data_IF_510548522031
#
_entry.id   IF_510548522031
#
_cell.length_a   1.000
_cell.length_b   1.000
_cell.length_c   1.000
_cell.angle_alpha   90.00
_cell.angle_beta   90.00
_cell.angle_gamma   90.00
#
_symmetry.space_group_name_H-M   'P 1'
#
loop_
_entity.id
_entity.type
_entity.pdbx_description
1 polymer ?
#
# COMPACT_ATOMS: atom_id res chain seq x y z
N UNK A 1 35.46 4.57 -57.57
CA UNK A 1 34.41 5.82 -56.30
C UNK A 1 33.07 5.25 -56.38
N UNK A 2 32.86 3.97 -56.88
CA UNK A 2 32.12 2.76 -55.76
C UNK A 2 32.30 2.22 -54.94
N UNK A 3 33.44 1.53 -54.93
CA UNK A 3 33.53 0.82 -53.63
C UNK A 3 33.85 1.60 -52.25
N UNK A 4 33.75 3.16 -52.32
CA UNK A 4 33.48 3.80 -51.22
C UNK A 4 31.86 3.61 -50.92
N UNK A 5 30.91 3.76 -52.19
CA UNK A 5 29.60 3.51 -51.67
C UNK A 5 28.95 2.67 -51.10
N UNK A 6 29.42 1.31 -51.49
CA UNK A 6 29.10 0.14 -50.91
C UNK A 6 29.40 0.13 -49.54
N UNK A 7 30.61 0.27 -49.42
CA UNK A 7 31.06 0.57 -47.51
C UNK A 7 30.15 1.37 -46.97
N UNK A 8 29.39 2.09 -47.45
CA UNK A 8 28.50 2.96 -46.32
C UNK A 8 27.32 2.63 -46.52
N UNK A 9 26.89 2.21 -47.44
CA UNK A 9 25.33 0.72 -47.43
C UNK A 9 25.65 -0.29 -46.38
N UNK A 10 27.00 -0.81 -46.41
CA UNK A 10 27.05 -1.68 -46.12
C UNK A 10 27.36 -1.41 -44.27
N UNK A 11 27.78 -0.04 -43.51
CA UNK A 11 27.39 0.39 -42.47
C UNK A 11 26.25 0.45 -41.83
N UNK A 12 25.84 1.43 -43.02
CA UNK A 12 24.04 1.65 -42.31
C UNK A 12 23.35 0.53 -42.15
N UNK A 13 23.32 -0.15 -43.22
CA UNK A 13 22.45 -1.50 -42.87
C UNK A 13 22.98 -2.34 -41.43
N UNK A 14 24.46 -2.24 -41.19
CA UNK A 14 24.93 -3.11 -40.19
C UNK A 14 24.25 -2.53 -39.38
N UNK A 15 24.08 -0.78 -39.10
CA UNK A 15 24.07 -0.10 -37.88
C UNK A 15 22.23 -0.28 -37.43
N UNK A 16 21.66 0.10 -38.65
CA UNK A 16 20.09 -0.36 -38.84
C UNK A 16 19.68 -1.92 -37.91
N UNK A 17 20.65 -2.69 -38.64
CA UNK A 17 20.26 -4.43 -37.98
C UNK A 17 20.83 -4.55 -36.27
N UNK A 18 22.03 -3.32 -36.02
CA UNK A 18 22.02 -3.47 -34.59
C UNK A 18 20.79 -2.55 -33.65
N UNK A 19 20.92 -1.75 -33.99
CA UNK A 19 19.57 -0.94 -33.07
C UNK A 19 18.30 -1.53 -33.24
N UNK A 20 17.52 -2.02 -34.09
CA UNK A 20 17.14 -3.03 -34.73
C UNK A 20 16.81 -4.48 -33.58
N UNK A 21 17.92 -5.13 -33.65
CA UNK A 21 18.12 -5.93 -32.40
C UNK A 21 18.12 -5.57 -30.96
N UNK A 22 18.77 -4.37 -30.57
CA UNK A 22 18.65 -3.79 -29.86
C UNK A 22 17.04 -3.31 -29.13
N UNK A 23 16.47 -2.80 -30.11
CA UNK A 23 14.91 -2.92 -29.68
C UNK A 23 13.76 -3.60 -29.56
N UNK A 24 14.09 -5.05 -30.04
CA UNK A 24 13.53 -5.90 -30.59
C UNK A 24 14.10 -6.71 -29.07
N UNK A 25 15.27 -6.63 -28.13
CA UNK A 25 15.77 -7.11 -27.04
C UNK A 25 15.14 -6.17 -25.83
N UNK A 26 15.16 -4.71 -25.86
CA UNK A 26 14.36 -4.03 -25.21
C UNK A 26 12.86 -4.50 -24.64
N UNK A 27 12.13 -4.78 -26.21
CA UNK A 27 10.75 -4.78 -25.88
C UNK A 27 10.76 -6.54 -25.69
N UNK A 28 10.86 -7.32 -25.88
CA UNK A 28 11.12 -8.98 -25.02
C UNK A 28 11.55 -8.71 -24.04
N UNK A 29 12.47 -7.90 -23.54
CA UNK A 29 12.66 -7.68 -21.89
C UNK A 29 11.29 -7.40 -21.21
N UNK A 30 11.30 -6.41 -21.66
CA UNK A 30 10.00 -5.38 -20.85
C UNK A 30 8.85 -6.68 -20.91
N UNK A 31 8.59 -7.59 -21.74
CA UNK A 31 7.44 -9.01 -21.51
C UNK A 31 7.67 -9.78 -20.69
N UNK A 32 9.52 -10.14 -20.45
CA UNK A 32 10.02 -11.10 -19.55
C UNK A 32 10.85 -10.64 -18.80
N UNK A 33 10.79 -9.72 -18.10
CA UNK A 33 11.92 -9.17 -17.08
C UNK A 33 12.58 -9.91 -16.20
N UNK A 34 12.29 -11.00 -16.09
CA UNK A 34 12.85 -12.31 -15.88
C UNK A 34 14.14 -13.14 -16.12
N UNK A 35 14.20 -12.38 -17.71
CA UNK A 35 14.96 -13.20 -18.37
C UNK A 35 16.52 -12.64 -17.82
N UNK A 36 17.79 -13.19 -17.96
CA UNK A 36 19.28 -12.97 -17.49
C UNK A 36 19.39 -11.80 -18.91
N UNK A 37 20.01 -10.61 -18.91
CA UNK A 37 20.61 -9.62 -19.24
C UNK A 37 21.66 -10.26 -20.34
N UNK A 38 21.41 -9.48 -21.79
CA UNK A 38 21.75 -10.29 -23.12
C UNK A 38 21.65 -11.32 -23.89
N UNK A 39 21.06 -12.30 -22.73
CA UNK A 39 20.01 -13.73 -22.95
C UNK A 39 19.66 -13.74 -24.67
N UNK A 40 18.41 -12.57 -24.70
CA UNK A 40 17.77 -12.79 -25.20
C UNK A 40 18.56 -12.39 -26.82
N UNK A 41 19.41 -11.61 -26.91
CA UNK A 41 20.51 -10.74 -27.27
C UNK A 41 21.48 -12.10 -28.54
N UNK A 42 21.65 -13.01 -27.39
CA UNK A 42 22.13 -13.94 -27.70
C UNK A 42 21.44 -14.80 -28.48
N UNK A 43 19.97 -15.25 -28.34
CA UNK A 43 19.04 -16.30 -29.07
C UNK A 43 18.76 -15.76 -30.33
N UNK A 44 18.70 -14.13 -30.62
CA UNK A 44 18.75 -13.78 -31.77
C UNK A 44 19.79 -13.94 -32.76
N UNK A 45 21.20 -14.22 -32.30
CA UNK A 45 22.41 -14.10 -33.05
C UNK A 45 22.22 -15.73 -33.08
N UNK A 46 21.57 -16.28 -32.76
CA UNK A 46 22.37 -17.85 -32.71
C UNK A 46 21.30 -18.55 -33.21
N UNK A 47 19.93 -18.41 -33.85
CA UNK A 47 18.56 -18.73 -33.86
C UNK A 47 18.14 -17.99 -35.50
N UNK A 48 19.03 -16.75 -35.53
CA UNK A 48 18.11 -15.82 -36.59
C UNK A 48 17.13 -15.40 -36.42
N UNK A 49 16.18 -15.56 -34.54
CA UNK A 49 14.85 -14.88 -34.87
C UNK A 49 14.63 -13.20 -34.74
N UNK A 50 13.89 -12.80 -35.57
CA UNK A 50 14.28 -11.28 -35.81
C UNK A 50 12.47 -10.74 -35.23
N UNK A 51 11.52 -11.59 -35.21
CA UNK A 51 10.50 -11.43 -34.54
C UNK A 51 10.16 -11.30 -33.67
N UNK A 52 9.74 -10.33 -32.78
CA UNK A 52 8.74 -10.73 -31.15
C UNK A 52 8.37 -11.65 -31.15
N UNK A 53 7.36 -11.84 -31.79
CA UNK A 53 6.42 -13.11 -31.37
C UNK A 53 7.29 -14.14 -31.73
N UNK A 54 7.86 -14.63 -32.31
CA UNK A 54 8.64 -16.35 -32.38
C UNK A 54 10.04 -15.83 -31.24
N UNK A 55 10.55 -15.07 -30.33
CA UNK A 55 10.81 -15.04 -29.61
C UNK A 55 10.39 -15.21 -28.33
N UNK A 56 8.86 -14.42 -28.22
CA UNK A 56 7.87 -15.13 -27.18
C UNK A 56 7.48 -15.76 -27.16
N UNK A 57 7.21 -16.86 -27.81
CA UNK A 57 6.82 -18.10 -28.17
C UNK A 57 8.03 -19.25 -27.59
N UNK A 58 8.98 -18.65 -28.03
CA UNK A 58 9.95 -19.84 -27.78
C UNK A 58 10.31 -19.95 -26.00
N UNK A 59 10.42 -18.67 -25.95
CA UNK A 59 10.84 -17.83 -24.11
C UNK A 59 9.31 -18.95 -23.43
N UNK A 60 8.19 -19.00 -24.12
CA UNK A 60 6.86 -19.57 -23.07
C UNK A 60 7.10 -21.39 -23.47
N UNK A 61 7.44 -21.76 -24.60
CA UNK A 61 7.87 -23.24 -24.60
C UNK A 61 8.85 -23.59 -24.31
N UNK A 62 9.76 -22.83 -23.55
CA UNK A 62 11.06 -23.37 -23.07
C UNK A 62 11.62 -22.48 -21.59
N UNK A 63 10.88 -22.64 -20.28
CA UNK A 63 10.95 -22.01 -19.25
C UNK A 63 12.13 -21.97 -18.79
N UNK A 64 13.01 -23.16 -19.35
CA UNK A 64 14.67 -23.43 -18.14
C UNK A 64 15.43 -22.63 -18.81
N UNK A 65 14.67 -21.36 -19.29
CA UNK A 65 15.94 -19.89 -20.03
C UNK A 65 16.84 -19.35 -18.58
N UNK A 66 18.23 -18.89 -18.41
CA UNK A 66 18.99 -18.44 -17.28
C UNK A 66 18.05 -16.99 -17.20
N UNK A 67 17.50 -16.89 -16.23
CA UNK A 67 16.94 -16.12 -15.18
C UNK A 67 17.94 -15.04 -14.99
N UNK A 68 17.66 -13.81 -14.39
CA UNK A 68 18.24 -12.69 -13.91
C UNK A 68 18.65 -13.43 -12.14
N UNK A 69 19.81 -13.20 -12.12
CA UNK A 69 19.85 -14.07 -10.56
C UNK A 69 19.45 -13.04 -9.35
N UNK A 70 18.77 -12.05 -10.11
CA UNK A 70 18.63 -11.08 -8.57
C UNK A 70 16.84 -10.51 -8.51
N UNK A 71 16.12 -11.37 -9.67
CA UNK A 71 14.27 -11.21 -9.37
C UNK A 71 13.97 -12.52 -9.21
N UNK A 72 13.58 -13.15 -8.46
CA UNK A 72 11.98 -14.50 -8.33
C UNK A 72 10.84 -13.37 -8.66
N UNK A 73 10.48 -12.96 -10.31
CA UNK A 73 9.24 -12.49 -10.30
C UNK A 73 8.28 -13.34 -9.89
N UNK A 74 7.55 -13.41 -8.26
CA UNK A 74 6.31 -13.58 -8.44
C UNK A 74 5.40 -12.67 -8.70
N UNK A 75 4.16 -12.81 -9.10
CA UNK A 75 3.43 -12.30 -10.21
C UNK A 75 2.96 -10.82 -9.11
N UNK A 76 2.71 -9.67 -9.58
CA UNK A 76 1.89 -8.46 -9.14
C UNK A 76 0.24 -8.99 -8.29
N UNK A 77 0.72 -10.01 -7.58
CA UNK A 77 -0.54 -10.30 -6.60
C UNK A 77 -0.69 -8.89 -6.19
N UNK A 78 -1.77 -8.45 -5.78
CA UNK A 78 -2.29 -7.57 -4.74
C UNK A 78 -1.52 -6.09 -4.04
N UNK A 79 -2.22 -5.16 -4.20
CA UNK A 79 -1.50 -3.75 -3.55
C UNK A 79 -1.82 -3.54 -1.63
N UNK A 80 -2.07 -5.10 -1.71
CA UNK A 80 -1.69 -5.75 0.40
C UNK A 80 -1.11 -5.66 0.59
N UNK A 81 0.10 -6.29 -0.18
CA UNK A 81 1.11 -7.19 0.72
C UNK A 81 2.15 -5.75 0.22
N UNK A 82 3.29 -5.42 1.49
CA UNK A 82 4.43 -4.63 1.06
C UNK A 82 5.51 -4.73 -0.03
N UNK A 83 5.15 -3.61 -1.01
CA UNK A 83 6.40 -4.52 -2.23
C UNK A 83 7.77 -3.72 -2.06
N UNK A 84 8.42 -5.16 -2.15
CA UNK A 84 9.82 -4.93 -1.72
C UNK A 84 11.01 -3.88 -2.49
N UNK A 85 10.50 -3.69 -3.38
CA UNK A 85 10.95 -2.64 -4.10
C UNK A 85 10.97 -1.02 -3.12
N UNK A 86 11.16 -0.67 -2.14
CA UNK A 86 11.58 0.55 -1.25
C UNK A 86 12.74 0.68 -1.20
N UNK A 87 13.28 0.49 -2.51
CA UNK A 87 14.91 0.81 -2.63
C UNK A 87 15.28 2.43 -3.13
N UNK A 88 14.85 3.53 -2.15
CA UNK A 88 15.49 4.57 -1.88
C UNK A 88 14.76 5.98 -1.24
N UNK A 89 15.34 6.04 -0.19
CA UNK A 89 15.42 6.78 1.14
C UNK A 89 14.73 6.23 2.32
N UNK A 90 15.57 6.90 3.27
CA UNK A 90 14.86 6.14 4.62
C UNK A 90 13.54 6.57 4.85
N UNK A 91 12.37 6.48 4.50
CA UNK A 91 11.22 6.85 4.60
C UNK A 91 11.03 7.47 5.87
N UNK A 92 11.12 8.67 6.43
CA UNK A 92 10.94 8.84 7.70
C UNK A 92 9.50 9.46 7.66
N UNK A 93 9.40 7.77 8.98
CA UNK A 93 7.52 8.18 9.37
C UNK A 93 7.58 9.42 9.95
N UNK A 94 6.83 10.16 9.47
CA UNK A 94 6.50 11.50 9.80
C UNK A 94 4.98 11.52 11.36
N UNK A 95 4.80 10.23 11.24
CA UNK A 95 3.55 9.94 11.93
C UNK A 95 4.76 9.57 13.57
N UNK A 96 5.80 9.11 13.79
CA UNK A 96 6.94 8.76 14.74
C UNK A 96 7.69 10.29 15.57
N UNK A 97 6.48 10.27 16.47
CA UNK A 97 7.06 11.77 17.40
C UNK A 97 8.75 11.45 17.92
N UNK A 98 9.21 10.66 17.82
CA UNK A 98 10.66 10.14 18.83
C UNK A 98 11.68 10.34 17.70
N UNK A 99 11.37 10.21 16.07
CA UNK A 99 12.56 10.61 14.96
C UNK A 99 12.43 11.64 14.59
N UNK A 100 11.36 12.67 14.97
CA UNK A 100 11.30 14.04 14.45
C UNK A 100 12.15 15.33 15.41
N UNK A 101 12.80 15.95 14.45
CA UNK A 101 13.74 16.87 14.70
C UNK A 101 13.40 18.21 14.73
N UNK A 102 13.16 19.13 15.57
CA UNK A 102 12.40 20.32 15.52
C UNK A 102 13.03 21.28 14.33
N UNK A 103 11.56 21.64 13.45
CA UNK A 103 11.86 22.29 12.24
C UNK A 103 11.85 24.00 12.55
N UNK A 104 12.45 24.44 11.26
CA UNK A 104 12.77 25.86 11.36
C UNK A 104 11.64 26.62 11.20
N UNK A 105 11.73 28.07 11.84
CA UNK A 105 10.58 28.60 11.93
C UNK A 105 9.70 29.12 10.71
N UNK A 106 10.53 28.97 9.19
CA UNK A 106 9.85 28.90 8.59
C UNK A 106 8.66 28.16 8.13
N UNK A 107 9.23 26.78 8.08
CA UNK A 107 7.86 25.30 8.49
C UNK A 107 6.95 25.41 9.46
N UNK A 108 7.26 26.33 10.47
CA UNK A 108 6.19 25.92 11.60
C UNK A 108 4.96 27.09 11.05
N UNK A 109 5.34 28.39 10.42
CA UNK A 109 4.58 29.37 10.05
C UNK A 109 3.78 28.63 8.82
N UNK A 110 4.58 28.16 7.99
CA UNK A 110 3.79 27.53 6.79
C UNK A 110 2.56 26.70 7.36
N UNK A 111 3.63 25.94 7.95
CA UNK A 111 2.29 24.52 8.89
C UNK A 111 1.22 24.88 9.87
N UNK A 112 1.35 26.46 10.30
CA UNK A 112 0.42 26.84 11.04
C UNK A 112 -0.68 27.16 10.02
N UNK A 113 -0.30 28.43 9.09
CA UNK A 113 -0.87 28.63 8.26
C UNK A 113 -2.28 27.88 7.25
N UNK A 114 -1.36 26.09 6.99
CA UNK A 114 -2.39 25.51 6.29
C UNK A 114 -3.33 24.42 7.85
N UNK A 115 -2.93 24.78 8.76
CA UNK A 115 -3.89 23.88 10.07
C UNK A 115 -4.54 25.12 10.32
N UNK A 116 -4.58 26.40 10.43
CA UNK A 116 -5.41 27.23 10.47
C UNK A 116 -6.24 27.58 9.53
N UNK A 117 -5.85 27.03 8.10
CA UNK A 117 -7.19 27.07 7.23
C UNK A 117 -7.74 25.66 7.16
N UNK A 118 -7.69 24.51 7.56
CA UNK A 118 -8.32 23.76 7.80
C UNK A 118 -9.26 23.37 8.90
N UNK A 119 -8.83 23.84 10.33
CA UNK A 119 -9.55 23.70 11.23
C UNK A 119 -9.56 25.45 12.16
N UNK A 120 -10.37 25.92 10.79
CA UNK A 120 -11.20 26.96 10.71
C UNK A 120 -12.18 27.70 12.37
N UNK A 121 -12.52 26.71 13.13
CA UNK A 121 -13.25 27.03 14.06
C UNK A 121 -12.55 26.54 15.34
N UNK A 122 -10.94 25.95 15.58
CA UNK A 122 -10.40 26.11 16.69
C UNK A 122 -9.46 27.38 16.81
N UNK A 123 -9.14 27.90 18.04
CA UNK A 123 -8.19 28.81 18.13
C UNK A 123 -6.79 28.65 17.40
N UNK A 124 -6.83 30.22 17.05
CA UNK A 124 -4.76 30.03 16.24
C UNK A 124 -3.96 30.25 17.61
N UNK A 125 -4.27 30.26 18.68
CA UNK A 125 -3.47 29.76 20.04
C UNK A 125 -3.00 28.70 20.48
N UNK A 126 -4.53 27.75 20.09
CA UNK A 126 -4.04 26.03 20.45
C UNK A 126 -3.38 25.67 19.16
N UNK A 127 -4.21 25.46 18.03
CA UNK A 127 -3.26 25.55 17.00
C UNK A 127 -1.71 25.47 16.56
N UNK A 128 -1.15 27.08 17.19
CA UNK A 128 -0.04 27.11 17.41
C UNK A 128 0.68 26.39 18.59
N UNK A 129 -0.05 26.11 19.63
CA UNK A 129 0.54 25.03 21.12
C UNK A 129 0.70 23.58 20.15
N UNK A 130 -0.42 23.41 19.27
CA UNK A 130 -0.41 22.26 19.21
C UNK A 130 1.25 21.84 18.55
N UNK A 131 1.26 22.60 17.57
CA UNK A 131 2.38 22.71 16.74
C UNK A 131 3.55 22.64 17.17
N UNK A 132 3.54 23.62 18.09
CA UNK A 132 5.20 23.23 19.26
C UNK A 132 5.36 22.60 19.89
N UNK A 133 4.31 21.68 20.63
CA UNK A 133 4.48 20.41 21.78
C UNK A 133 4.65 19.30 20.74
N UNK A 134 4.43 19.30 18.84
CA UNK A 134 4.70 18.65 18.46
C UNK A 134 5.72 18.51 17.29
N UNK A 135 6.58 19.57 17.48
CA UNK A 135 7.57 20.14 17.38
C UNK A 135 7.72 20.68 16.44
N UNK A 136 6.73 21.16 15.73
CA UNK A 136 6.53 22.00 14.37
C UNK A 136 6.13 20.86 13.12
N UNK A 137 6.09 20.02 13.44
CA UNK A 137 5.92 18.94 12.29
C UNK A 137 3.72 19.01 11.85
N UNK A 138 3.72 19.28 10.61
CA UNK A 138 2.09 19.32 9.54
C UNK A 138 1.67 17.75 10.50
N UNK A 139 2.09 17.03 9.93
CA UNK A 139 1.46 15.68 9.99
C UNK A 139 0.96 14.85 10.91
N UNK A 140 1.90 15.17 12.23
CA UNK A 140 1.42 14.77 13.52
C UNK A 140 0.44 15.91 13.63
N UNK A 141 0.36 16.60 13.82
CA UNK A 141 -0.32 18.04 14.36
C UNK A 141 -1.56 18.08 13.35
N UNK A 142 -1.57 17.56 12.26
CA UNK A 142 -2.94 17.24 11.65
C UNK A 142 -3.62 16.34 11.96
N UNK A 143 -2.94 15.27 11.78
CA UNK A 143 -3.13 13.72 12.76
C UNK A 143 -4.15 13.93 14.17
N UNK A 144 -3.09 14.36 15.29
CA UNK A 144 -4.04 14.89 16.16
C UNK A 144 -5.10 15.91 16.13
N UNK A 145 -5.29 16.62 15.98
CA UNK A 145 -5.95 17.80 15.71
C UNK A 145 -7.03 16.73 15.23
N UNK A 146 -7.12 16.54 14.04
CA UNK A 146 -8.27 15.91 12.82
C UNK A 146 -8.90 14.46 14.35
N UNK A 147 -8.02 13.70 14.98
CA UNK A 147 -8.43 12.47 15.51
C UNK A 147 -9.20 13.67 16.93
N UNK A 148 -9.12 14.63 17.38
CA UNK A 148 -9.69 15.30 18.79
C UNK A 148 -10.82 15.61 17.90
N UNK A 149 -11.05 16.30 16.72
CA UNK A 149 -12.08 16.55 16.48
C UNK A 149 -13.07 15.82 15.81
N UNK A 150 -13.02 14.48 15.64
CA UNK A 150 -13.92 13.18 15.46
C UNK A 150 -14.30 12.87 16.68
N UNK A 151 -13.12 12.97 17.82
CA UNK A 151 -13.74 12.06 19.19
C UNK A 151 -15.09 13.22 19.58
N UNK A 152 -14.99 14.60 19.63
CA UNK A 152 -15.82 15.96 19.58
C UNK A 152 -17.21 15.27 19.05
N UNK A 153 -17.14 15.22 17.78
CA UNK A 153 -17.72 14.92 16.71
C UNK A 153 -19.26 13.26 17.53
N UNK A 154 -18.26 12.58 17.56
CA UNK A 154 -18.49 11.27 18.29
C UNK A 154 -19.63 11.56 19.38
N UNK A 155 -18.62 11.76 20.67
CA UNK A 155 -19.55 12.47 21.67
C UNK A 155 -20.61 13.38 21.78
N UNK A 156 -20.62 14.03 20.88
CA UNK A 156 -22.21 14.68 20.69
C UNK A 156 -22.95 13.97 20.05
N UNK A 157 -22.65 13.17 18.54
CA UNK A 157 -24.03 12.83 18.46
C UNK A 157 -24.57 11.18 19.55
N UNK A 158 -23.56 10.53 20.40
CA UNK A 158 -24.01 9.58 21.18
C UNK A 158 -24.94 10.42 22.19
N UNK A 159 -25.03 11.68 23.09
CA UNK A 159 -25.73 12.43 24.14
C UNK A 159 -26.68 12.79 22.95
N UNK A 160 -27.13 12.47 21.75
CA UNK A 160 -28.50 13.22 21.17
C UNK A 160 -29.57 12.35 20.98
N UNK A 161 -29.64 11.68 21.17
CA UNK A 161 -31.09 10.42 21.05
C UNK A 161 -32.43 10.83 21.43
N UNK A 162 -32.31 11.80 22.03
CA UNK A 162 -33.95 12.87 21.90
C UNK A 162 -33.81 14.19 21.48
N UNK A 163 -34.51 14.41 20.73
CA UNK A 163 -34.67 15.93 20.14
C UNK A 163 -34.11 17.55 20.80
N UNK A 164 -33.29 17.64 20.19
CA UNK A 164 -32.98 19.44 20.67
C UNK A 164 -33.00 20.15 19.60
N UNK A 165 -34.51 20.72 18.95
CA UNK A 165 -34.81 22.42 18.43
C UNK A 165 -33.30 23.10 19.02
N UNK A 166 -33.16 23.97 18.68
CA UNK A 166 -32.05 25.09 18.94
C UNK A 166 -32.06 25.35 20.11
N UNK A 167 -31.06 25.86 20.43
CA UNK A 167 -29.79 26.33 21.68
C UNK A 167 -29.72 25.76 22.82
N UNK A 168 -28.43 25.18 22.60
CA UNK A 168 -27.64 25.71 24.26
C UNK A 168 -26.16 25.06 23.42
N UNK A 169 -25.73 26.41 22.89
CA UNK A 169 -24.41 26.35 21.96
C UNK A 169 -23.26 26.27 22.91
N UNK A 170 -23.29 26.52 24.26
CA UNK A 170 -22.62 27.09 25.82
C UNK A 170 -21.94 26.04 26.38
N UNK A 171 -22.31 24.51 26.15
CA UNK A 171 -21.61 23.59 27.07
C UNK A 171 -20.58 22.90 26.26
N UNK A 172 -20.44 22.58 24.76
CA UNK A 172 -19.29 22.56 24.24
C UNK A 172 -18.61 23.47 23.53
N UNK A 173 -17.76 24.45 24.06
CA UNK A 173 -17.09 25.64 23.72
C UNK A 173 -15.79 24.83 23.31
N UNK A 174 -15.53 23.60 24.15
CA UNK A 174 -14.22 23.52 23.66
C UNK A 174 -13.68 21.85 23.18
N UNK A 175 -13.04 21.71 23.03
CA UNK A 175 -12.42 20.20 22.65
C UNK A 175 -11.40 19.84 23.67
N UNK A 176 -11.43 18.42 24.14
CA UNK A 176 -10.67 17.75 24.64
C UNK A 176 -9.32 17.28 23.98
N UNK A 177 -8.08 17.73 23.50
CA UNK A 177 -7.24 17.21 22.86
C UNK A 177 -6.23 16.68 24.01
N UNK A 178 -6.31 15.07 23.16
CA UNK A 178 -5.59 13.88 23.74
C UNK A 178 -4.37 12.96 22.92
N UNK A 179 -3.46 13.79 23.14
CA UNK A 179 -2.36 12.81 22.06
C UNK A 179 -1.49 11.79 22.87
N UNK A 180 -1.71 10.75 22.63
CA UNK A 180 -0.82 9.80 23.05
C UNK A 180 0.28 8.62 21.93
N UNK A 181 1.44 9.07 22.24
CA UNK A 181 2.64 8.20 21.64
C UNK A 181 3.78 7.78 22.47
N UNK A 182 3.72 6.44 22.56
CA UNK A 182 4.54 5.92 23.90
C UNK A 182 4.39 6.59 25.07
N UNK A 183 5.60 7.08 25.79
CA UNK A 183 5.46 7.91 26.88
C UNK A 183 5.20 9.08 26.91
N UNK A 184 4.71 9.93 25.32
CA UNK A 184 4.45 10.95 25.56
C UNK A 184 2.96 10.95 25.52
N UNK A 185 2.20 11.84 26.48
CA UNK A 185 0.90 12.01 26.98
C UNK A 185 0.79 13.85 26.91
N UNK A 186 0.06 14.41 25.91
CA UNK A 186 -0.43 15.37 25.95
C UNK A 186 -1.72 15.81 26.15
N UNK A 187 -2.36 16.59 26.58
CA UNK A 187 -3.83 16.59 27.15
C UNK A 187 -4.28 18.24 27.31
N UNK A 188 -4.33 18.75 26.67
CA UNK A 188 -4.90 20.40 26.85
C UNK A 188 -6.43 19.95 26.17
N UNK A 189 -7.52 21.57 26.97
CA UNK A 189 -8.57 21.90 26.69
C UNK A 189 -8.26 22.78 25.69
N UNK A 190 -8.66 22.54 24.14
CA UNK A 190 -8.56 23.68 23.19
C UNK A 190 -10.20 24.34 22.95
N UNK A 191 -10.07 25.29 22.72
CA UNK A 191 -11.60 26.54 22.61
C UNK A 191 -12.00 26.60 21.16
N UNK A 192 -13.33 26.42 20.72
CA UNK A 192 -13.76 26.70 19.49
C UNK A 192 -14.32 27.92 19.57
N UNK A 193 -14.12 28.59 18.06
CA UNK A 193 -14.47 30.09 18.22
C UNK A 193 -15.52 29.59 17.86
N UNK A 194 -16.76 30.89 18.03
CA UNK A 194 -17.69 31.26 17.71
C UNK A 194 -18.13 31.72 16.26
N UNK A 195 -17.23 31.79 15.13
CA UNK A 195 -17.48 32.36 14.00
C UNK A 195 -16.12 31.09 13.30
N UNK A 196 -16.31 30.89 12.23
CA UNK A 196 -15.13 30.50 11.12
C UNK A 196 -13.42 31.78 11.16
N UNK A 197 -12.79 30.97 11.28
CA UNK A 197 -11.92 32.63 11.20
C UNK A 197 -11.91 32.70 9.72
N UNK A 198 -11.56 34.00 8.96
CA UNK A 198 -11.62 34.54 7.97
C UNK A 198 -9.64 34.35 7.93
N UNK A 199 -9.41 32.73 7.04
CA UNK A 199 -8.42 32.77 7.18
C UNK A 199 -7.77 33.26 5.31
N UNK A 200 -6.76 34.26 5.12
CA UNK A 200 -6.50 34.92 4.73
C UNK A 200 -5.21 34.80 3.43
N UNK A 201 -4.21 33.89 4.25
CA UNK A 201 -3.14 33.00 3.34
C UNK A 201 -3.31 31.62 2.89
N UNK A 202 -3.48 31.48 1.39
CA UNK A 202 -3.39 30.66 0.82
C UNK A 202 -1.89 30.60 0.13
N UNK A 203 -1.49 29.25 0.21
CA UNK A 203 0.22 28.81 -0.47
C UNK A 203 -0.14 27.82 -1.75
N UNK A 204 0.25 27.94 -2.82
CA UNK A 204 0.39 27.24 -3.63
C UNK A 204 1.70 26.00 -3.57
N UNK A 205 0.80 24.97 -4.27
CA UNK A 205 1.75 23.70 -3.40
C UNK A 205 3.22 23.80 -3.65
N UNK A 206 3.80 24.72 -5.18
CA UNK A 206 4.73 24.85 -5.05
C UNK A 206 5.86 25.66 -4.84
N UNK A 207 5.02 26.61 -3.66
CA UNK A 207 5.69 27.61 -2.58
C UNK A 207 5.93 27.19 -1.55
N UNK A 208 5.21 25.93 -0.83
CA UNK A 208 5.71 25.14 -0.09
C UNK A 208 7.34 24.89 0.62
N UNK A 209 7.53 25.08 1.61
CA UNK A 209 8.92 24.88 2.04
C UNK A 209 8.87 23.09 1.68
N UNK A 210 9.97 22.52 1.19
CA UNK A 210 10.20 20.89 0.62
C UNK A 210 9.80 20.48 2.17
N UNK A 211 9.81 20.70 3.17
CA UNK A 211 9.88 19.66 4.39
C UNK A 211 8.64 19.43 4.29
N UNK A 212 7.63 20.84 4.45
CA UNK A 212 6.40 21.08 4.99
C UNK A 212 5.66 19.75 3.34
N UNK A 213 6.06 20.47 2.37
CA UNK A 213 5.44 19.53 1.11
C UNK A 213 5.58 18.13 1.43
N UNK A 214 6.39 17.26 1.95
CA UNK A 214 6.93 16.20 1.84
C UNK A 214 6.30 15.56 3.01
N UNK A 215 6.32 16.46 4.43
CA UNK A 215 4.82 16.15 5.14
C UNK A 215 3.46 15.80 4.88
N UNK A 216 2.87 16.79 4.20
CA UNK A 216 1.56 17.11 3.42
C UNK A 216 1.62 15.65 2.70
N UNK A 217 2.01 15.25 1.39
CA UNK A 217 2.45 14.40 0.63
C UNK A 217 2.43 12.87 1.42
N UNK A 218 3.03 12.77 2.31
CA UNK A 218 3.35 11.60 3.06
C UNK A 218 1.90 11.61 3.88
N UNK A 219 1.15 12.59 5.10
CA UNK A 219 -0.04 12.33 5.13
C UNK A 219 -1.36 12.18 4.23
N UNK A 220 -1.36 12.24 3.43
CA UNK A 220 -2.32 12.17 2.13
C UNK A 220 -1.70 10.51 1.63
N UNK A 221 -0.94 10.53 1.82
CA UNK A 221 -0.76 8.96 0.88
C UNK A 221 -0.85 7.90 2.31
N UNK A 222 -1.14 8.06 3.68
CA UNK A 222 -1.34 7.51 4.71
C UNK A 222 -2.69 7.45 5.07
N UNK A 223 -3.25 9.19 4.79
CA UNK A 223 -4.84 8.67 5.22
C UNK A 223 -5.68 7.89 4.01
N UNK A 224 -4.81 7.50 2.46
CA UNK A 224 -5.62 7.01 1.70
C UNK A 224 -5.01 5.70 1.52
N UNK A 225 -3.99 5.33 2.27
CA UNK A 225 -3.65 3.82 2.73
C UNK A 225 -4.11 3.45 3.76
N UNK A 226 -4.78 4.06 4.75
CA UNK A 226 -5.63 3.68 6.01
C UNK A 226 -7.23 3.69 5.44
N UNK A 227 -7.35 4.36 4.60
CA UNK A 227 -8.92 4.27 4.06
C UNK A 227 -9.38 2.89 3.20
N UNK A 228 -8.25 3.12 2.65
CA UNK A 228 -8.28 1.60 1.47
C UNK A 228 -8.21 0.60 2.54
N UNK A 229 -7.27 0.49 3.14
CA UNK A 229 -7.44 -0.65 4.49
C UNK A 229 -8.58 -0.60 5.08
N UNK A 230 -9.22 0.19 5.39
CA UNK A 230 -10.76 0.14 6.57
C UNK A 230 -11.80 -0.17 5.44
N UNK A 231 -11.72 0.28 4.07
CA UNK A 231 -13.10 -0.33 2.91
C UNK A 231 -12.87 -1.92 2.60
N UNK A 232 -11.23 -2.30 2.65
CA UNK A 232 -11.42 -3.45 2.86
C UNK A 232 -11.57 -4.49 3.57
N UNK A 233 -11.30 -3.83 4.83
CA UNK A 233 -11.75 -4.80 5.90
C UNK A 233 -13.13 -4.48 5.94
N UNK A 234 -14.19 -4.06 5.80
CA UNK A 234 -15.45 -3.70 5.48
C UNK A 234 -15.94 -4.49 4.49
N UNK A 235 -15.39 -4.40 3.76
CA UNK A 235 -15.85 -5.42 2.32
C UNK A 235 -15.96 -6.23 2.58
N UNK A 236 -14.41 -7.75 3.33
CA UNK A 236 -14.48 -8.95 3.71
C UNK A 236 -15.28 -8.98 4.65
N UNK A 237 -15.81 -8.08 5.90
CA UNK A 237 -16.80 -8.40 7.01
C UNK A 237 -18.33 -8.18 6.08
N UNK A 238 -18.31 -7.63 4.90
CA UNK A 238 -19.77 -7.71 4.61
C UNK A 238 -20.18 -8.72 3.79
N UNK A 239 -18.88 -9.52 3.00
CA UNK A 239 -19.08 -10.45 2.65
C UNK A 239 -19.46 -11.79 3.28
N UNK A 240 -18.69 -11.59 4.37
CA UNK A 240 -18.46 -13.17 5.04
C UNK A 240 -19.79 -13.02 6.15
N UNK A 241 -21.14 -11.78 6.76
CA UNK A 241 -22.23 -11.41 7.00
C UNK A 241 -23.03 -11.77 5.39
N UNK A 242 -22.65 -11.71 4.18
CA UNK A 242 -23.86 -12.11 3.26
C UNK A 242 -24.22 -14.09 3.27
N UNK A 243 -22.37 -14.60 3.35
CA UNK A 243 -22.83 -15.93 3.27
C UNK A 243 -23.46 -16.27 4.63
N UNK A 244 -23.32 -15.95 5.85
CA UNK A 244 -23.72 -16.24 6.80
C UNK A 244 -25.75 -15.98 6.86
N UNK A 245 -26.21 -15.11 6.13
CA UNK A 245 -27.59 -14.96 6.12
C UNK A 245 -28.09 -15.66 4.98
N UNK A 246 -27.11 -15.95 4.16
CA UNK A 246 -27.84 -16.89 3.00
C UNK A 246 -27.67 -18.57 3.38
N UNK A 247 -26.92 -18.61 4.47
CA UNK A 247 -27.04 -19.85 4.66
C UNK A 247 -26.25 -21.13 4.00
N UNK A 248 -25.06 -20.80 3.10
CA UNK A 248 -24.00 -20.78 2.15
C UNK A 248 -22.83 -21.11 2.76
N UNK A 249 -22.57 -21.28 4.24
CA UNK A 249 -20.97 -21.63 5.08
C UNK A 249 -21.18 -22.88 4.94
N UNK A 250 -19.91 -23.33 4.34
CA UNK A 250 -19.84 -24.73 4.22
C UNK A 250 -18.51 -25.48 5.50
N UNK A 251 -18.94 -26.46 6.10
CA UNK A 251 -17.60 -26.82 7.33
C UNK A 251 -16.73 -27.27 6.78
N UNK A 252 -15.40 -27.21 7.43
CA UNK A 252 -14.08 -27.52 7.35
C UNK A 252 -14.46 -29.00 7.89
N UNK A 253 -14.10 -30.01 7.03
CA UNK A 253 -13.75 -31.31 7.51
C UNK A 253 -12.57 -31.47 9.06
N UNK A 254 -11.72 -30.64 9.40
CA UNK A 254 -10.88 -30.48 10.01
C UNK A 254 -11.43 -30.38 11.61
N UNK A 255 -11.71 -29.10 11.13
CA UNK A 255 -11.88 -28.08 13.02
C UNK A 255 -13.89 -27.96 12.51
N UNK A 256 -14.21 -28.75 12.02
CA UNK A 256 -15.90 -28.00 12.20
C UNK A 256 -16.19 -26.81 11.93
N UNK A 257 -15.83 -25.80 11.52
CA UNK A 257 -16.01 -24.50 11.70
C UNK A 257 -16.64 -24.30 10.34
N UNK A 258 -17.70 -23.13 10.29
CA UNK A 258 -18.64 -22.78 9.07
C UNK A 258 -17.63 -21.58 8.85
N UNK A 259 -17.53 -21.74 7.25
CA UNK A 259 -16.57 -20.88 6.46
C UNK A 259 -17.18 -20.62 5.07
N UNK A 260 -17.01 -19.69 4.72
CA UNK A 260 -17.60 -19.06 3.20
C UNK A 260 -16.37 -19.91 2.17
N UNK A 261 -16.82 -20.25 0.89
CA UNK A 261 -15.92 -21.04 0.00
C UNK A 261 -15.01 -20.58 -0.62
N UNK A 262 -14.71 -19.23 -0.08
CA UNK A 262 -13.09 -18.34 -1.02
C UNK A 262 -12.18 -19.11 0.42
N UNK A 263 -12.75 -18.86 1.73
CA UNK A 263 -11.86 -19.26 2.59
C UNK A 263 -11.51 -20.80 2.93
N UNK A 264 -12.22 -21.92 2.22
CA UNK A 264 -11.94 -22.86 1.66
C UNK A 264 -11.03 -23.64 0.55
N UNK A 265 -9.92 -24.37 0.72
CA UNK A 265 -9.15 -25.18 0.01
C UNK A 265 -9.71 -26.77 -0.16
N UNK A 266 -9.86 -27.07 -1.63
CA UNK A 266 -10.39 -28.31 -1.59
C UNK A 266 -8.78 -29.44 -1.89
N UNK A 267 -8.79 -30.85 -1.56
CA UNK A 267 -7.87 -31.54 -2.15
C UNK A 267 -8.62 -32.02 -3.36
N UNK A 268 -7.25 -32.49 -4.26
CA UNK A 268 -7.75 -33.39 -5.34
C UNK A 268 -9.09 -34.29 -5.46
N UNK A 269 -9.73 -35.17 -4.34
CA UNK A 269 -10.99 -35.74 -4.31
C UNK A 269 -11.94 -34.59 -3.86
N UNK A 270 -12.15 -33.50 -4.03
CA UNK A 270 -13.22 -32.47 -3.58
C UNK A 270 -13.26 -32.10 -1.60
N UNK A 271 -12.49 -32.64 -1.19
CA UNK A 271 -12.71 -32.55 0.74
C UNK A 271 -12.14 -30.85 1.07
N UNK A 272 -13.07 -30.69 2.10
CA UNK A 272 -13.04 -28.84 2.07
C UNK A 272 -12.41 -28.71 3.66
N UNK A 273 -11.07 -27.85 3.75
CA UNK A 273 -10.44 -27.40 4.88
C UNK A 273 -10.65 -25.88 4.79
N UNK A 274 -10.17 -25.34 5.83
CA UNK A 274 -10.48 -24.05 5.91
C UNK A 274 -8.65 -23.64 5.28
N UNK A 275 -8.58 -22.58 5.46
CA UNK A 275 -7.13 -21.92 4.95
C UNK A 275 -5.95 -22.14 6.15
N UNK A 276 -6.82 -21.64 7.54
CA UNK A 276 -5.76 -21.81 8.85
C UNK A 276 -5.33 -23.22 8.98
N UNK A 277 -7.02 -24.17 8.60
CA UNK A 277 -6.08 -25.89 9.24
C UNK A 277 -5.07 -26.55 8.09
N UNK A 278 -4.97 -25.51 6.73
CA UNK A 278 -4.07 -25.98 5.68
C UNK A 278 -2.53 -25.38 6.33
N UNK A 279 -3.16 -23.61 6.70
CA UNK A 279 -1.04 -23.23 6.92
C UNK A 279 -0.57 -23.79 8.00
N UNK A 280 -1.45 -24.59 9.29
CA UNK A 280 -1.15 -25.40 10.39
C UNK A 280 -0.76 -26.73 9.87
N UNK A 281 -0.79 -27.45 9.26
CA UNK A 281 -0.90 -28.67 8.73
C UNK A 281 0.45 -28.18 7.71
N UNK A 282 0.79 -26.93 7.20
CA UNK A 282 1.41 -26.89 6.04
C UNK A 282 2.85 -26.59 7.38
N UNK A 283 3.05 -26.07 8.15
CA UNK A 283 3.79 -25.23 8.97
C UNK A 283 4.23 -26.82 10.14
N UNK A 284 3.63 -27.69 10.31
CA UNK A 284 3.46 -29.06 11.07
C UNK A 284 4.33 -30.22 10.07
N UNK A 285 3.70 -30.00 9.22
CA UNK A 285 4.51 -30.93 8.20
C UNK A 285 6.38 -30.65 7.60
N UNK A 286 6.07 -29.41 6.85
CA UNK A 286 7.28 -28.71 6.25
C UNK A 286 8.70 -28.74 7.60
N UNK A 287 8.51 -28.51 8.45
CA UNK A 287 9.30 -28.10 9.43
C UNK A 287 9.45 -29.17 10.91
N UNK A 288 8.33 -30.38 11.01
CA UNK A 288 8.93 -31.50 11.40
C UNK A 288 9.37 -32.32 10.06
N UNK A 289 8.78 -32.59 9.11
CA UNK A 289 9.17 -33.71 8.36
C UNK A 289 10.08 -33.50 7.02
N UNK A 290 10.04 -32.59 6.86
CA UNK A 290 11.16 -31.97 5.69
C UNK A 290 10.52 -31.81 4.07
N UNK A 291 9.44 -32.60 4.25
CA UNK A 291 7.97 -33.30 3.04
C UNK A 291 7.74 -31.61 2.59
N UNK A 292 7.98 -31.35 1.31
CA UNK A 292 7.35 -30.26 0.46
C UNK A 292 6.18 -30.56 -0.18
N UNK A 293 5.44 -31.94 0.04
CA UNK A 293 4.64 -31.92 -0.87
C UNK A 293 3.49 -31.99 0.86
N UNK A 294 2.15 -31.84 0.44
CA UNK A 294 1.07 -31.56 1.31
C UNK A 294 -0.23 -32.38 0.95
N UNK A 295 0.01 -33.84 1.78
CA UNK A 295 -1.19 -34.54 1.08
C UNK A 295 -2.50 -33.93 1.96
N UNK A 296 -3.69 -34.65 1.50
CA UNK A 296 -4.80 -34.71 2.48
C UNK A 296 -5.43 -34.71 3.55
N UNK A 297 -5.89 -34.00 4.80
CA UNK A 297 -6.08 -34.30 6.30
C UNK A 297 -6.83 -35.15 6.32
N UNK A 298 -7.85 -35.84 5.44
CA UNK A 298 -8.89 -36.70 5.81
C UNK A 298 -7.83 -38.16 5.65
N UNK A 299 -8.67 -38.70 6.90
CA UNK A 299 -7.40 -40.04 6.99
C UNK A 299 -7.76 -41.34 6.06
N UNK A 300 -8.37 -41.03 5.25
CA UNK A 300 -8.61 -42.08 4.22
C UNK A 300 -8.48 -41.35 2.62
N UNK A 301 -8.11 -40.39 2.66
CA UNK A 301 -7.55 -39.97 1.19
C UNK A 301 -5.75 -39.40 1.41
N UNK A 302 -5.89 -40.26 0.28
CA UNK A 302 -4.16 -40.21 -0.57
C UNK A 302 -3.85 -39.03 -1.70
N UNK A 303 -5.03 -37.79 -1.72
CA UNK A 303 -4.67 -36.75 -2.60
C UNK A 303 -3.84 -35.97 -2.24
N UNK A 304 -3.15 -35.10 -2.80
CA UNK A 304 -2.22 -33.88 -2.72
C UNK A 304 -2.89 -32.46 -2.89
N UNK A 305 -3.11 -31.38 -1.90
CA UNK A 305 -3.61 -30.42 -2.25
C UNK A 305 -2.92 -29.83 -3.77
N UNK A 306 -3.64 -29.32 -4.56
CA UNK A 306 -3.34 -28.49 -5.93
C UNK A 306 -2.23 -27.78 -5.78
N UNK A 307 -1.28 -27.49 -6.24
CA UNK A 307 0.07 -25.92 -6.30
C UNK A 307 -0.86 -25.06 -6.96
N UNK A 308 -1.44 -24.40 -6.48
CA UNK A 308 -2.09 -23.12 -7.29
C UNK A 308 -0.83 -21.90 -7.24
#
# INVERSE_FOLDING_TARGET
MEEKLENMRGKEAAEIDEEFVTLLVKETEARFPDVAKGYVKEVIHLRDYYDLNVLCNFLLENPDYPKREERVIMYPSSSLLPSQDDVKLPKVDFFDYFKLTPLNQQCFIQAADLLMAEFQMLSSEDINWALQELKGHYAITRKALSDAVKLWQERSTEASGKQKKRKEMHEDSFIDFKFQQGNIKIEKRMFLLENKRQHGRSYDQKDLHPAVQQEQEFYEQKMKEMAEREDFLLALQMNREEYQKEGQLIECGCCYGEFPFEELTQCSDAHLFCKECLIRYAQETVFGSGKSELTCMEGNCTCSFPTS
#
